data_IF_358945262940
#
_entry.id   IF_358945262940
#
_cell.length_a   1.000
_cell.length_b   1.000
_cell.length_c   1.000
_cell.angle_alpha   90.00
_cell.angle_beta   90.00
_cell.angle_gamma   90.00
#
_symmetry.space_group_name_H-M   'P 1'
#
loop_
_entity.id
_entity.type
_entity.pdbx_description
1 polymer ?
#
# COMPACT_ATOMS: atom_id res chain seq x y z
N UNK A 1 22.42 -20.08 -29.02
CA UNK A 1 21.58 -20.08 -28.17
C UNK A 1 21.45 -19.53 -27.08
N UNK A 2 21.00 -17.85 -26.72
CA UNK A 2 21.70 -17.03 -25.63
C UNK A 2 21.21 -17.10 -24.48
N UNK A 3 22.28 -17.88 -23.22
CA UNK A 3 21.95 -18.26 -21.83
C UNK A 3 22.22 -16.74 -21.24
N UNK A 4 21.25 -15.83 -21.75
CA UNK A 4 21.49 -14.69 -21.18
C UNK A 4 20.12 -13.72 -20.34
N UNK A 5 18.64 -14.38 -20.63
CA UNK A 5 17.65 -13.76 -20.46
C UNK A 5 16.81 -13.96 -19.55
N UNK A 6 17.39 -14.82 -18.16
CA UNK A 6 16.26 -15.49 -17.27
C UNK A 6 16.63 -14.74 -16.40
N UNK A 7 17.51 -13.57 -16.10
CA UNK A 7 18.40 -13.12 -14.90
C UNK A 7 17.26 -11.86 -14.57
N UNK A 8 16.28 -11.99 -15.16
CA UNK A 8 15.89 -10.37 -14.53
C UNK A 8 14.22 -10.64 -13.40
N UNK A 9 14.04 -12.21 -13.98
CA UNK A 9 13.24 -12.51 -12.71
C UNK A 9 13.00 -11.74 -11.06
N UNK A 10 14.02 -10.81 -11.19
CA UNK A 10 14.29 -10.28 -10.08
C UNK A 10 13.55 -9.12 -9.44
N UNK A 11 12.46 -8.97 -9.40
CA UNK A 11 11.47 -8.78 -8.38
C UNK A 11 10.25 -9.04 -7.51
N UNK A 12 10.75 -9.39 -6.04
CA UNK A 12 10.03 -10.54 -5.49
C UNK A 12 8.68 -9.81 -4.98
N UNK A 13 7.96 -10.83 -5.98
CA UNK A 13 6.41 -10.59 -5.94
C UNK A 13 6.40 -11.64 -4.46
N UNK A 14 6.01 -10.29 -3.75
CA UNK A 14 5.78 -10.77 -2.45
C UNK A 14 4.23 -11.51 -2.11
N UNK A 15 3.43 -10.91 -3.12
CA UNK A 15 2.29 -11.61 -3.68
C UNK A 15 2.37 -12.45 -4.65
N UNK A 16 2.62 -13.88 -4.74
CA UNK A 16 2.08 -14.62 -6.45
C UNK A 16 0.63 -14.56 -6.33
N UNK A 17 0.33 -13.77 -7.30
CA UNK A 17 -1.06 -14.02 -7.87
C UNK A 17 -1.09 -14.52 -9.67
N UNK A 18 -1.84 -16.23 -8.89
CA UNK A 18 -1.81 -17.45 -9.86
C UNK A 18 -1.97 -16.82 -11.48
N UNK A 19 -1.50 -17.25 -12.28
CA UNK A 19 -2.28 -17.11 -13.59
C UNK A 19 -3.67 -17.49 -13.94
N UNK A 20 -4.73 -17.38 -13.59
CA UNK A 20 -5.95 -17.50 -13.55
C UNK A 20 -6.99 -16.11 -12.83
N UNK A 21 -6.54 -14.87 -12.77
CA UNK A 21 -7.40 -14.13 -11.62
C UNK A 21 -7.41 -12.68 -12.86
N UNK A 22 -7.29 -13.11 -14.35
CA UNK A 22 -7.38 -12.27 -14.84
C UNK A 22 -9.03 -11.43 -15.01
N UNK A 23 -9.88 -12.16 -14.50
CA UNK A 23 -11.14 -11.41 -14.37
C UNK A 23 -11.49 -11.46 -13.00
N UNK A 24 -11.01 -11.38 -11.98
CA UNK A 24 -11.01 -11.53 -10.39
C UNK A 24 -10.12 -10.41 -10.05
N UNK A 25 -11.07 -9.27 -9.25
CA UNK A 25 -9.95 -8.17 -8.78
C UNK A 25 -9.49 -8.42 -7.06
N UNK A 26 -8.11 -8.23 -7.42
CA UNK A 26 -7.55 -7.69 -6.10
C UNK A 26 -7.88 -6.77 -5.25
N UNK A 27 -7.95 -7.21 -3.89
CA UNK A 27 -8.07 -6.44 -2.81
C UNK A 27 -6.64 -5.71 -1.68
N UNK A 28 -6.48 -4.74 -1.55
CA UNK A 28 -5.59 -4.74 -0.63
C UNK A 28 -5.98 -3.43 0.84
N UNK A 29 -6.13 -3.79 1.40
CA UNK A 29 -6.36 -2.87 2.72
C UNK A 29 -5.50 -2.77 3.98
N UNK A 30 -5.48 -1.79 4.81
CA UNK A 30 -4.17 -1.68 5.81
C UNK A 30 -5.27 -0.40 6.66
N UNK A 31 -4.33 -0.54 8.02
CA UNK A 31 -5.16 0.23 8.78
C UNK A 31 -3.84 0.90 9.85
N UNK A 32 -3.44 1.85 9.78
CA UNK A 32 -2.78 2.59 10.45
C UNK A 32 -2.81 3.60 11.52
N UNK A 33 -2.09 3.87 12.93
CA UNK A 33 -2.18 4.20 13.84
C UNK A 33 -1.36 5.62 13.78
N UNK A 34 -1.85 6.33 13.93
CA UNK A 34 -0.38 7.45 13.09
C UNK A 34 -0.90 8.77 14.27
N UNK A 35 -0.50 9.18 15.26
CA UNK A 35 -0.58 10.31 15.79
C UNK A 35 -2.22 10.61 16.88
N UNK A 36 -2.13 9.14 17.26
CA UNK A 36 -3.30 9.06 17.51
C UNK A 36 -4.97 8.76 16.36
N UNK A 37 -4.87 9.04 15.34
CA UNK A 37 -5.38 8.98 14.54
C UNK A 37 -4.94 7.90 13.73
N UNK A 38 -6.27 6.95 13.97
CA UNK A 38 -6.27 5.74 12.41
C UNK A 38 -6.89 6.11 11.36
N UNK A 39 -6.20 5.74 10.11
CA UNK A 39 -6.28 5.44 8.84
C UNK A 39 -6.65 4.54 8.49
N UNK A 40 -7.66 4.32 7.34
CA UNK A 40 -7.99 2.69 7.06
C UNK A 40 -7.76 3.35 5.34
N UNK A 41 -6.38 2.67 5.06
CA UNK A 41 -6.66 2.68 3.37
C UNK A 41 -6.81 1.57 2.70
N UNK A 42 -7.22 1.40 1.11
CA UNK A 42 -7.62 0.50 1.02
C UNK A 42 -7.61 0.82 -0.94
N UNK A 43 -7.57 -0.41 -1.41
CA UNK A 43 -7.46 -0.21 -2.88
C UNK A 43 -8.17 -1.13 -3.22
N UNK A 44 -8.27 -1.50 -4.98
CA UNK A 44 -9.14 -2.72 -5.52
C UNK A 44 -8.09 -2.31 -6.96
N UNK A 45 -7.87 -3.34 -7.38
CA UNK A 45 -7.22 -3.49 -9.12
C UNK A 45 -8.04 -4.74 -9.87
N UNK A 46 -8.06 -4.59 -11.15
CA UNK A 46 -8.35 -5.78 -12.03
C UNK A 46 -7.31 -5.02 -12.78
N UNK A 47 -6.98 -6.54 -13.84
CA UNK A 47 -5.74 -6.32 -14.52
C UNK A 47 -5.07 -5.20 -14.78
N UNK A 48 -3.99 -4.92 -13.45
CA UNK A 48 -3.24 -3.84 -12.90
C UNK A 48 -3.98 -1.86 -13.22
N UNK A 49 -5.27 -2.40 -13.17
CA UNK A 49 -6.31 -1.07 -13.32
C UNK A 49 -6.45 -1.08 -11.83
N UNK A 50 -6.56 0.65 -11.22
CA UNK A 50 -7.05 0.72 -9.83
C UNK A 50 -9.23 1.07 -10.52
N UNK A 51 -9.39 0.02 -9.59
CA UNK A 51 -11.13 -0.01 -9.86
C UNK A 51 -11.93 0.86 -8.67
N UNK A 52 -10.82 0.83 -7.77
CA UNK A 52 -11.29 1.14 -6.33
C UNK A 52 -10.20 2.23 -5.57
N UNK A 53 -10.66 3.26 -4.89
CA UNK A 53 -9.27 3.66 -3.90
C UNK A 53 -10.07 4.50 -2.59
N UNK A 54 -9.53 4.09 -1.56
CA UNK A 54 -10.47 4.52 -0.23
C UNK A 54 -9.54 5.15 0.72
N UNK A 55 -9.09 5.94 1.21
CA UNK A 55 -8.59 6.44 2.43
C UNK A 55 -9.97 6.99 3.46
N UNK A 56 -9.99 6.54 4.86
CA UNK A 56 -10.95 6.75 5.93
C UNK A 56 -9.49 7.43 7.08
N UNK A 57 -10.40 8.41 7.94
CA UNK A 57 -9.75 8.98 8.92
C UNK A 57 -10.91 9.09 10.16
N UNK A 58 -9.95 8.90 10.92
CA UNK A 58 -11.06 8.52 12.43
C UNK A 58 -10.10 8.74 13.15
N UNK A 59 -10.56 10.13 13.81
CA UNK A 59 -10.11 10.75 15.66
C UNK A 59 -11.58 10.52 16.50
N UNK A 60 -12.33 11.08 15.83
CA UNK A 60 -13.58 10.16 17.16
C UNK A 60 -14.60 9.85 16.04
N UNK A 61 -14.78 10.46 14.96
CA UNK A 61 -15.99 10.57 13.65
C UNK A 61 -14.85 9.83 12.65
N UNK A 62 -15.19 8.83 11.86
CA UNK A 62 -14.73 8.40 10.59
C UNK A 62 -15.61 9.16 9.51
N UNK A 63 -14.36 9.67 8.69
CA UNK A 63 -14.41 10.26 7.73
C UNK A 63 -13.75 9.31 6.39
N UNK A 64 -14.36 9.80 4.99
CA UNK A 64 -13.85 9.32 3.80
C UNK A 64 -13.22 10.75 3.17
N UNK A 65 -12.05 10.29 2.80
CA UNK A 65 -10.97 11.53 2.44
C UNK A 65 -10.45 11.54 1.16
N UNK A 66 -10.56 10.31 0.75
CA UNK A 66 -10.04 9.71 -0.65
C UNK A 66 -11.52 8.80 -0.95
N UNK A 67 -11.81 9.04 -1.95
CA UNK A 67 -13.00 7.75 -2.55
C UNK A 67 -12.89 8.18 -3.89
N UNK A 68 -12.08 7.20 -4.73
CA UNK A 68 -12.46 6.70 -6.09
C UNK A 68 -13.17 4.92 -6.24
N UNK A 69 -14.26 5.93 -7.25
CA UNK A 69 -15.16 4.71 -7.52
C UNK A 69 -14.99 4.14 -9.60
N UNK A 70 -13.83 4.27 -9.95
CA UNK A 70 -13.65 4.20 -11.34
C UNK A 70 -11.72 4.25 -11.67
N UNK A 71 -11.55 3.53 -12.64
CA UNK A 71 -10.50 4.15 -13.19
C UNK A 71 -9.88 5.86 -13.76
N UNK A 72 -11.05 6.30 -13.95
CA UNK A 72 -11.12 7.85 -13.99
C UNK A 72 -10.89 8.64 -13.29
N UNK A 73 -10.23 9.43 -13.19
CA UNK A 73 -9.64 10.76 -12.55
C UNK A 73 -10.72 11.74 -12.13
N UNK A 74 -11.71 11.40 -12.97
CA UNK A 74 -13.78 12.64 -12.68
C UNK A 74 -14.33 11.62 -11.53
N UNK A 75 -13.84 10.64 -11.22
CA UNK A 75 -14.71 9.81 -10.27
C UNK A 75 -13.74 9.45 -9.22
N UNK A 76 -13.07 10.44 -8.88
CA UNK A 76 -12.09 10.54 -7.65
C UNK A 76 -12.60 11.85 -6.87
N UNK A 77 -13.04 11.96 -5.53
CA UNK A 77 -13.48 12.65 -4.56
C UNK A 77 -12.56 12.71 -3.33
N UNK A 78 -12.13 13.70 -3.18
CA UNK A 78 -11.24 14.26 -2.06
C UNK A 78 -11.78 14.95 -1.28
N UNK A 79 -11.95 15.30 -0.10
CA UNK A 79 -11.61 15.90 1.36
C UNK A 79 -10.82 15.83 2.36
N UNK A 80 -10.85 16.93 3.35
CA UNK A 80 -10.04 17.40 4.30
C UNK A 80 -8.58 17.55 3.61
N UNK A 81 -7.65 17.25 4.52
CA UNK A 81 -6.35 17.66 4.51
C UNK A 81 -6.01 17.12 2.98
N UNK A 82 -6.41 16.47 1.59
CA UNK A 82 -6.29 15.66 0.76
C UNK A 82 -7.16 16.84 -0.53
N UNK A 83 -7.65 17.54 -0.10
CA UNK A 83 -8.12 18.33 -1.10
C UNK A 83 -7.46 19.46 -1.57
N UNK A 84 -6.22 19.76 -0.93
CA UNK A 84 -5.59 20.52 -1.57
C UNK A 84 -4.26 19.86 -2.72
N UNK A 85 -4.83 18.64 -3.22
CA UNK A 85 -4.47 18.09 -4.69
C UNK A 85 -5.46 17.76 -5.54
N UNK A 86 -6.88 18.33 -5.04
CA UNK A 86 -7.76 18.20 -6.25
C UNK A 86 -7.26 19.13 -7.35
N UNK A 87 -6.89 20.57 -7.66
CA UNK A 87 -6.17 20.76 -8.56
C UNK A 87 -5.20 20.11 -9.86
N UNK A 88 -4.60 19.18 -9.08
CA UNK A 88 -3.69 18.46 -9.82
C UNK A 88 -4.40 16.79 -10.24
N UNK A 89 -5.62 16.82 -9.77
CA UNK A 89 -6.20 15.43 -9.99
C UNK A 89 -6.28 14.69 -11.15
N UNK A 90 -6.12 15.61 -12.47
CA UNK A 90 -6.10 15.36 -13.76
C UNK A 90 -4.59 14.53 -13.87
N UNK A 91 -3.88 14.47 -13.44
CA UNK A 91 -2.74 13.75 -13.47
C UNK A 91 -2.71 12.33 -13.07
N UNK A 92 -3.65 11.92 -12.51
CA UNK A 92 -4.06 10.49 -11.91
C UNK A 92 -4.23 9.89 -13.05
N UNK A 93 -3.46 8.71 -13.29
CA UNK A 93 -3.56 7.81 -14.57
C UNK A 93 -4.59 6.68 -13.73
N UNK A 94 -5.40 5.83 -14.63
CA UNK A 94 -6.02 4.17 -14.22
C UNK A 94 -4.95 3.34 -13.94
N UNK A 95 -3.87 3.22 -14.03
CA UNK A 95 -2.72 2.16 -13.49
C UNK A 95 -2.23 3.31 -11.85
N UNK A 96 -2.22 4.13 -12.02
CA UNK A 96 -1.85 4.93 -10.40
C UNK A 96 -2.49 5.37 -9.61
N UNK A 97 -2.17 4.98 -8.23
CA UNK A 97 -3.32 5.45 -6.81
C UNK A 97 -2.78 6.46 -6.71
N UNK A 98 -4.24 7.14 -6.31
CA UNK A 98 -4.11 8.91 -6.17
C UNK A 98 -3.14 9.06 -5.11
N UNK A 99 -3.48 8.86 -3.70
CA UNK A 99 -2.24 8.44 -2.66
C UNK A 99 -1.26 8.67 -3.28
N UNK A 100 -0.35 7.72 -3.75
CA UNK A 100 0.68 7.81 -4.02
C UNK A 100 1.02 9.19 -5.09
N UNK A 101 0.08 9.75 -6.17
CA UNK A 101 0.39 11.14 -6.91
C UNK A 101 0.06 12.08 -5.64
N UNK A 102 -0.54 12.14 -4.59
CA UNK A 102 -0.90 12.93 -3.75
C UNK A 102 0.73 13.00 -2.95
N UNK A 103 1.16 12.14 -2.75
CA UNK A 103 2.52 12.19 -2.19
C UNK A 103 3.52 12.70 -2.97
N UNK A 104 4.08 12.17 -4.31
CA UNK A 104 5.09 13.09 -5.37
C UNK A 104 4.75 14.52 -5.53
N UNK A 105 3.40 14.76 -5.21
CA UNK A 105 3.05 16.82 -5.37
C UNK A 105 2.99 17.00 -3.88
N UNK A 106 3.91 16.44 -2.74
CA UNK A 106 4.45 16.62 -1.60
C UNK A 106 2.81 17.05 -0.77
N UNK A 107 2.06 16.34 -1.09
CA UNK A 107 0.64 16.36 0.10
C UNK A 107 1.47 15.71 0.82
N UNK A 108 1.04 16.82 2.31
CA UNK A 108 1.71 16.48 3.73
C UNK A 108 1.00 15.22 4.63
N UNK A 109 -0.25 14.84 4.20
CA UNK A 109 -1.18 13.85 4.58
C UNK A 109 -0.47 12.95 3.90
N UNK A 110 -0.33 12.44 2.30
CA UNK A 110 -0.20 11.80 1.71
C UNK A 110 1.31 11.23 2.28
N UNK A 111 2.04 12.19 2.33
CA UNK A 111 3.60 11.84 2.77
C UNK A 111 3.77 11.09 3.92
N UNK A 112 2.65 11.36 4.97
CA UNK A 112 2.70 11.02 6.25
C UNK A 112 2.15 9.36 6.29
N UNK A 113 0.77 9.09 5.35
CA UNK A 113 0.62 8.06 5.32
C UNK A 113 1.71 6.60 5.02
N UNK A 114 2.23 7.40 3.57
CA UNK A 114 3.26 6.30 2.45
C UNK A 114 4.60 6.64 3.68
N UNK A 115 4.84 7.40 4.25
CA UNK A 115 5.86 6.75 4.90
C UNK A 115 6.00 6.08 5.88
N UNK A 116 4.68 5.40 6.81
CA UNK A 116 3.80 4.93 7.59
C UNK A 116 4.17 3.44 6.85
N UNK A 117 3.65 3.57 5.79
CA UNK A 117 3.29 1.91 4.97
C UNK A 117 4.94 1.52 4.56
N UNK A 118 5.98 2.91 4.05
CA UNK A 118 7.09 2.28 3.80
C UNK A 118 7.89 1.88 4.76
N UNK A 119 7.55 2.36 6.27
CA UNK A 119 8.29 1.63 7.29
C UNK A 119 8.06 0.65 7.54
N UNK A 120 6.78 -0.36 6.83
CA UNK A 120 6.28 -2.24 7.44
C UNK A 120 7.27 -2.68 6.77
N UNK A 121 8.02 -3.12 8.07
CA UNK A 121 8.86 -4.68 7.03
C UNK A 121 8.24 -5.77 7.28
N UNK A 122 7.82 -6.28 5.77
CA UNK A 122 6.91 -7.72 5.41
C UNK A 122 8.44 -8.72 5.83
N UNK A 123 8.37 -9.45 6.41
CA UNK A 123 9.00 -11.09 6.49
C UNK A 123 8.44 -11.72 6.14
N UNK A 124 8.90 -12.38 4.88
CA UNK A 124 8.82 -13.50 4.53
C UNK A 124 9.80 -14.51 4.69
N UNK A 125 8.75 -15.51 5.63
CA UNK A 125 9.13 -16.91 6.37
C UNK A 125 10.29 -17.44 5.42
N UNK A 126 9.97 -17.67 4.10
CA UNK A 126 10.72 -18.67 3.51
C UNK A 126 11.73 -17.87 3.25
N UNK A 127 12.42 -16.42 2.90
CA UNK A 127 13.39 -15.92 2.84
C UNK A 127 14.23 -15.59 4.26
N UNK A 128 13.27 -15.53 5.66
CA UNK A 128 14.10 -15.20 6.20
C UNK A 128 15.29 -16.19 7.04
N UNK A 129 15.47 -17.07 6.21
CA UNK A 129 16.42 -18.04 6.36
C UNK A 129 18.08 -17.34 5.56
N UNK A 130 17.90 -16.58 5.29
CA UNK A 130 18.55 -15.32 4.51
C UNK A 130 19.00 -14.15 5.14
N UNK A 131 18.46 -13.55 5.78
CA UNK A 131 18.20 -12.43 6.91
C UNK A 131 18.83 -12.21 8.16
N UNK A 132 20.41 -12.40 8.05
CA UNK A 132 20.80 -12.03 9.18
C UNK A 132 20.47 -10.99 10.13
N UNK A 133 19.50 -10.86 10.20
CA UNK A 133 18.81 -9.04 10.86
C UNK A 133 18.64 -8.94 12.34
N UNK A 134 18.28 -10.27 12.92
CA UNK A 134 18.64 -10.30 14.46
C UNK A 134 19.79 -10.76 14.51
N UNK A 135 20.51 -9.89 15.12
CA UNK A 135 21.70 -10.25 16.14
C UNK A 135 21.58 -10.90 17.47
N UNK A 136 22.21 -12.01 17.97
CA UNK A 136 22.17 -13.12 18.79
C UNK A 136 21.84 -12.56 20.17
N UNK A 137 22.10 -10.82 20.58
CA UNK A 137 21.30 -10.64 21.47
C UNK A 137 19.62 -9.94 21.73
N UNK A 138 18.70 -10.25 21.09
CA UNK A 138 17.49 -10.35 20.78
C UNK A 138 16.77 -11.39 21.33
N UNK A 139 17.60 -12.51 21.00
CA UNK A 139 16.97 -13.98 22.21
C UNK A 139 16.90 -14.00 23.40
N UNK A 140 16.06 -13.26 24.17
CA UNK A 140 16.42 -13.55 25.20
C UNK A 140 15.28 -15.00 25.38
N UNK A 141 15.87 -15.77 26.18
CA UNK A 141 15.36 -17.30 26.54
C UNK A 141 13.96 -17.70 27.13
N UNK A 142 12.91 -16.02 27.47
CA UNK A 142 12.21 -16.42 28.68
C UNK A 142 10.71 -16.31 27.23
N UNK A 143 10.68 -16.19 26.24
CA UNK A 143 9.07 -16.36 25.62
C UNK A 143 8.86 -17.80 25.83
N UNK A 144 9.72 -18.73 26.01
CA UNK A 144 9.15 -20.20 25.88
C UNK A 144 8.37 -20.52 26.60
N UNK A 145 7.19 -19.74 27.33
CA UNK A 145 6.47 -20.53 28.14
C UNK A 145 5.18 -20.56 27.46
N UNK A 146 4.94 -22.13 27.57
CA UNK A 146 4.14 -22.78 26.99
C UNK A 146 2.74 -22.59 26.91
N UNK A 147 1.82 -22.77 26.10
CA UNK A 147 0.67 -23.60 25.95
C UNK A 147 0.48 -24.57 25.04
#
# INVERSE_FOLDING_TARGET
MNLFKSHLKGKDNYFKFEAGYESIPIYFCIELLIDDILYTYSFKTLNNIIIEEKLYKKVKRRELILNRTSERYEDIELKGELLSFKPNIHIVREKALCLSMANILNNKLANKIIEAINKIIVINMSKFKSLNILSESEYTEESLISI
#
